data_IF_297264213851
#
_entry.id   IF_297264213851
#
_cell.length_a   1.000
_cell.length_b   1.000
_cell.length_c   1.000
_cell.angle_alpha   90.00
_cell.angle_beta   90.00
_cell.angle_gamma   90.00
#
_symmetry.space_group_name_H-M   'P 1'
#
loop_
_entity.id
_entity.type
_entity.pdbx_description
1 polymer ?
#
# COMPACT_ATOMS: atom_id res chain seq x y z
N UNK A 1 17.45 10.11 -14.79
CA UNK A 1 17.41 10.59 -13.29
C UNK A 1 16.06 10.97 -12.89
N UNK A 2 14.96 10.84 -14.10
CA UNK A 2 13.68 11.46 -12.93
C UNK A 2 12.91 10.35 -13.02
N UNK A 3 13.42 8.61 -13.56
CA UNK A 3 12.69 7.92 -12.46
C UNK A 3 13.52 7.40 -11.60
N UNK A 4 14.44 7.93 -11.11
CA UNK A 4 14.82 7.92 -10.03
C UNK A 4 15.02 8.33 -8.82
N UNK A 5 14.63 9.63 -9.52
CA UNK A 5 14.00 10.73 -8.38
C UNK A 5 12.68 10.27 -7.92
N UNK A 6 12.45 10.00 -8.88
CA UNK A 6 10.74 9.63 -8.37
C UNK A 6 10.39 8.26 -7.90
N UNK A 7 11.81 7.36 -7.65
CA UNK A 7 11.55 6.50 -6.79
C UNK A 7 12.12 6.53 -5.24
N UNK A 8 12.89 7.62 -5.13
CA UNK A 8 13.59 8.11 -4.15
C UNK A 8 12.60 9.22 -3.16
N UNK A 9 11.67 9.46 -4.05
CA UNK A 9 10.43 10.22 -3.39
C UNK A 9 9.36 9.38 -3.32
N UNK A 10 9.17 8.76 -3.86
CA UNK A 10 8.16 7.55 -3.96
C UNK A 10 8.85 6.43 -2.55
N UNK A 11 9.78 6.34 -2.28
CA UNK A 11 10.21 5.47 -1.02
C UNK A 11 10.12 6.39 0.20
N UNK A 12 10.72 7.63 -0.12
CA UNK A 12 10.40 8.88 1.12
C UNK A 12 8.78 9.10 1.64
N UNK A 13 8.23 8.92 0.58
CA UNK A 13 6.48 9.36 0.99
C UNK A 13 5.61 7.82 1.05
N UNK A 14 6.42 7.12 0.62
CA UNK A 14 5.81 5.74 1.56
C UNK A 14 6.50 5.47 2.58
N UNK A 15 7.43 5.76 3.01
CA UNK A 15 7.59 5.95 4.77
C UNK A 15 7.09 6.74 5.36
N UNK A 16 6.40 8.19 4.71
CA UNK A 16 6.24 9.20 5.55
C UNK A 16 4.47 8.67 5.57
N UNK A 17 4.06 8.03 4.99
CA UNK A 17 2.27 7.82 4.83
C UNK A 17 2.47 6.46 5.93
N UNK A 18 3.24 5.44 6.30
CA UNK A 18 2.97 4.58 6.68
C UNK A 18 2.30 4.98 8.21
N UNK A 19 2.45 5.90 9.06
CA UNK A 19 2.02 6.25 10.30
C UNK A 19 0.56 6.48 10.49
N UNK A 20 0.02 7.14 9.07
CA UNK A 20 -1.38 7.30 8.94
C UNK A 20 -1.98 5.93 8.37
N UNK A 21 -1.75 5.10 7.42
CA UNK A 21 -1.62 3.81 7.18
C UNK A 21 -2.09 2.57 8.18
N UNK A 22 -1.12 2.87 9.35
CA UNK A 22 -1.07 1.99 10.32
C UNK A 22 -2.90 2.66 10.73
N UNK A 23 -2.81 3.83 11.02
CA UNK A 23 -4.05 4.52 11.87
C UNK A 23 -5.50 4.11 11.29
N UNK A 24 -5.09 3.97 9.88
CA UNK A 24 -6.29 3.28 8.82
C UNK A 24 -6.62 2.28 9.34
N UNK A 25 -5.50 1.61 8.80
CA UNK A 25 -5.44 -0.44 8.91
C UNK A 25 -5.25 -0.71 10.36
N UNK A 26 -5.20 -0.81 10.92
CA UNK A 26 -4.51 -1.40 12.50
C UNK A 26 -4.55 -2.91 12.38
N UNK A 27 -5.62 -2.99 11.86
CA UNK A 27 -4.74 -4.83 11.29
C UNK A 27 -4.12 -5.07 10.91
N UNK A 28 -4.18 -4.92 9.60
CA UNK A 28 -3.50 -5.24 8.01
C UNK A 28 -2.21 -4.85 8.42
N UNK A 29 -1.55 -3.34 8.51
CA UNK A 29 -0.87 -2.60 8.95
C UNK A 29 0.09 -3.27 9.49
N UNK A 30 -0.07 -4.01 10.69
CA UNK A 30 0.78 -5.21 11.50
C UNK A 30 1.55 -5.48 10.80
N UNK A 31 1.38 -6.23 9.36
CA UNK A 31 1.77 -7.19 8.62
C UNK A 31 2.58 -6.39 7.22
N UNK A 32 4.21 -6.10 7.01
CA UNK A 32 4.71 -5.71 6.20
C UNK A 32 4.51 -6.07 4.66
N UNK A 33 3.94 -7.27 4.70
CA UNK A 33 3.76 -8.17 3.06
C UNK A 33 2.41 -6.97 2.70
N UNK A 34 1.77 -6.31 3.87
CA UNK A 34 0.80 -5.50 3.13
C UNK A 34 0.88 -4.02 3.32
N UNK A 35 1.43 -3.73 4.50
CA UNK A 35 1.77 -2.30 4.42
C UNK A 35 2.47 -1.72 3.69
N UNK A 36 3.73 -2.55 2.72
CA UNK A 36 5.12 -2.09 1.71
C UNK A 36 3.97 -1.82 0.65
N UNK A 37 3.17 -2.50 0.11
CA UNK A 37 2.38 -2.20 -1.08
C UNK A 37 1.59 -1.34 -0.97
N UNK A 38 0.98 -1.68 0.22
CA UNK A 38 -0.39 -0.24 0.36
C UNK A 38 0.33 1.06 0.12
N UNK A 39 1.73 1.25 1.12
CA UNK A 39 1.96 2.30 1.12
C UNK A 39 2.88 3.01 -0.24
N UNK A 40 3.18 1.79 -1.38
CA UNK A 40 4.13 2.45 -2.50
C UNK A 40 2.32 2.89 -3.13
N UNK A 41 1.37 2.27 -3.35
CA UNK A 41 0.27 2.16 -3.84
C UNK A 41 -0.01 3.69 -3.88
N UNK A 42 -0.68 4.10 -2.52
CA UNK A 42 -1.01 5.55 -2.14
C UNK A 42 -0.13 6.51 -2.56
N UNK A 43 1.38 6.76 -2.34
CA UNK A 43 2.60 7.23 -2.82
C UNK A 43 2.31 6.87 -4.41
N UNK A 44 2.11 6.16 -5.16
CA UNK A 44 1.85 6.27 -6.62
C UNK A 44 1.28 6.93 -7.02
N UNK A 45 -0.43 6.78 -6.20
CA UNK A 45 -1.59 7.45 -6.59
C UNK A 45 -0.86 9.34 -6.20
N UNK A 46 -0.82 9.39 -5.74
CA UNK A 46 -0.24 10.95 -5.67
C UNK A 46 0.94 11.65 -5.93
N UNK A 47 1.90 10.62 -6.69
CA UNK A 47 2.81 10.84 -7.42
C UNK A 47 2.09 11.46 -8.58
N UNK A 48 0.81 10.53 -9.13
CA UNK A 48 0.64 10.59 -10.92
C UNK A 48 1.13 9.37 -11.27
N UNK A 49 1.90 8.52 -10.88
CA UNK A 49 2.44 7.33 -11.03
C UNK A 49 1.37 6.32 -11.54
N UNK A 50 0.09 6.58 -12.39
CA UNK A 50 -0.79 5.24 -12.26
C UNK A 50 -0.56 3.97 -12.62
N UNK A 51 0.06 3.77 -13.43
CA UNK A 51 1.04 2.32 -13.78
C UNK A 51 1.17 1.67 -12.82
N UNK A 52 2.35 2.03 -11.88
CA UNK A 52 2.56 1.68 -10.93
C UNK A 52 1.24 1.61 -9.41
N UNK A 53 0.69 2.34 -9.11
CA UNK A 53 -0.51 2.33 -8.35
C UNK A 53 -1.25 1.59 -8.34
N UNK A 54 -1.70 0.62 -9.78
CA UNK A 54 -2.79 -0.52 -9.76
C UNK A 54 -2.18 -1.44 -9.22
N UNK A 55 -1.20 -2.26 -9.88
CA UNK A 55 -0.21 -3.13 -8.98
C UNK A 55 0.14 -3.65 -8.12
N UNK A 56 0.47 -2.65 -7.22
CA UNK A 56 0.84 -2.63 -5.93
C UNK A 56 -0.78 -2.66 -5.51
N UNK A 57 -1.81 -1.45 -6.09
CA UNK A 57 -2.91 -1.92 -5.37
C UNK A 57 -3.77 -3.05 -4.57
N UNK A 58 -3.14 -4.42 -6.27
CA UNK A 58 -3.97 -5.15 -6.29
C UNK A 58 -3.11 -6.56 -5.26
N UNK A 59 -1.75 -6.00 -5.11
CA UNK A 59 -1.20 -6.76 -4.26
C UNK A 59 -1.28 -6.36 -2.64
N UNK A 60 -1.93 -5.31 -2.42
CA UNK A 60 -1.52 -4.96 -1.21
C UNK A 60 -3.38 -5.77 -1.01
N UNK A 61 -4.12 -5.62 -1.83
CA UNK A 61 -5.81 -6.07 -1.58
C UNK A 61 -5.41 -7.64 -1.11
N UNK A 62 -4.72 -7.93 -2.40
CA UNK A 62 -4.43 -9.65 -2.04
C UNK A 62 -3.89 -10.45 -0.70
N UNK A 63 -2.51 -9.25 -0.16
CA UNK A 63 -1.73 -9.58 1.38
C UNK A 63 -3.19 -9.55 2.19
N UNK A 64 -3.98 -8.49 2.15
CA UNK A 64 -5.52 -8.02 3.14
C UNK A 64 -5.82 -9.79 3.30
N UNK A 65 -6.30 -9.49 2.01
CA UNK A 65 -7.37 -10.95 1.94
C UNK A 65 -6.65 -12.22 2.28
N UNK A 66 -5.43 -12.18 2.39
CA UNK A 66 -4.81 -13.53 3.07
C UNK A 66 -4.81 -13.91 4.64
N UNK A 67 -5.65 -12.74 5.03
CA UNK A 67 -5.21 -12.28 6.71
C UNK A 67 -6.64 -12.68 6.96
N UNK A 68 -7.85 -12.66 6.37
CA UNK A 68 -9.05 -12.79 6.29
C UNK A 68 -9.45 -14.00 6.30
N UNK A 69 -10.42 -14.54 6.50
CA UNK A 69 -11.41 -15.87 5.87
C UNK A 69 -11.06 -15.98 4.97
N UNK A 70 -11.18 -17.55 4.54
CA UNK A 70 -11.55 -17.52 2.87
C UNK A 70 -12.77 -17.39 2.55
N UNK A 71 -13.31 -16.52 1.54
CA UNK A 71 -14.26 -15.61 0.45
C UNK A 71 -15.50 -15.16 1.63
N UNK A 72 -14.46 -14.08 2.59
CA UNK A 72 -14.78 -13.29 3.35
C UNK A 72 -14.13 -11.87 2.74
N UNK A 73 -14.43 -10.46 2.96
CA UNK A 73 -13.71 -9.51 3.07
C UNK A 73 -13.95 -9.36 4.27
N UNK A 74 -12.35 -8.41 4.74
CA UNK A 74 -12.39 -8.03 5.92
C UNK A 74 -12.47 -6.80 6.04
N UNK A 75 -12.90 -6.03 7.14
CA UNK A 75 -13.38 -4.35 7.37
C UNK A 75 -12.46 -3.45 6.86
N UNK A 76 -11.21 -4.11 6.44
CA UNK A 76 -10.55 -2.88 6.09
C UNK A 76 -9.95 -3.62 4.12
N UNK A 77 -10.76 -4.71 4.10
CA UNK A 77 -10.92 -4.76 1.79
C UNK A 77 -12.63 -3.85 2.08
N UNK A 78 -13.41 -4.12 2.71
CA UNK A 78 -14.53 -3.07 2.43
C UNK A 78 -14.47 -2.03 2.59
#
# INVERSE_FOLDING_TARGET
MELMSASGLAEALSHALRPILRRLFPESARHEAVLQPLSANVSANLLGLGNAATPMGIRAAQEMARLAPPGEASNELC
#
